data_IF_438500450369
#
_entry.id   IF_438500450369
#
_cell.length_a   1.000
_cell.length_b   1.000
_cell.length_c   1.000
_cell.angle_alpha   90.00
_cell.angle_beta   90.00
_cell.angle_gamma   90.00
#
_symmetry.space_group_name_H-M   'P 1'
#
loop_
_entity.id
_entity.type
_entity.pdbx_description
1 polymer ?
#
# COMPACT_ATOMS: atom_id res chain seq x y z
N UNK A 1 -4.83 33.95 1.06
CA UNK A 1 -4.34 33.04 2.31
C UNK A 1 -5.77 32.25 2.75
N UNK A 2 -5.84 31.27 3.63
CA UNK A 2 -6.68 30.62 3.77
C UNK A 2 -6.90 31.63 5.32
N UNK A 3 -8.23 32.06 5.89
CA UNK A 3 -7.97 32.76 6.82
C UNK A 3 -8.94 32.13 8.02
N UNK A 4 -9.03 30.33 7.93
CA UNK A 4 -10.03 29.71 8.64
C UNK A 4 -8.62 29.03 9.85
N UNK A 5 -8.75 29.02 11.26
CA UNK A 5 -7.93 28.41 12.10
C UNK A 5 -8.30 26.91 12.32
N UNK A 6 -7.71 26.64 11.08
CA UNK A 6 -7.77 24.59 11.76
C UNK A 6 -7.99 24.15 13.14
N UNK A 7 -8.75 23.31 13.61
CA UNK A 7 -8.03 22.61 14.97
C UNK A 7 -6.71 22.02 14.98
N UNK A 8 -6.20 22.18 15.87
CA UNK A 8 -4.75 21.57 16.29
C UNK A 8 -5.34 19.85 15.91
N UNK A 9 -6.55 19.48 16.54
CA UNK A 9 -6.59 17.70 16.48
C UNK A 9 -7.03 17.21 15.16
N UNK A 10 -7.57 18.74 14.34
CA UNK A 10 -7.82 18.16 12.85
C UNK A 10 -6.50 18.07 12.05
N UNK A 11 -5.12 18.98 12.45
CA UNK A 11 -4.42 19.11 11.47
C UNK A 11 -3.36 18.07 12.31
N UNK A 12 -3.36 17.09 13.17
CA UNK A 12 -2.81 15.78 13.95
C UNK A 12 -3.31 15.23 12.87
N UNK A 13 -4.60 14.67 12.90
CA UNK A 13 -5.50 13.88 12.14
C UNK A 13 -5.18 13.87 10.56
N UNK A 14 -5.02 14.61 10.18
CA UNK A 14 -4.28 15.16 8.38
C UNK A 14 -2.84 14.28 8.39
N UNK A 15 -2.20 15.12 9.24
CA UNK A 15 -0.21 14.55 9.03
C UNK A 15 -0.45 13.60 9.36
N UNK A 16 -1.19 12.80 9.82
CA UNK A 16 -1.64 10.83 10.23
C UNK A 16 -1.72 10.09 9.14
N UNK A 17 -3.31 10.71 8.70
CA UNK A 17 -3.47 9.99 7.25
C UNK A 17 -2.87 10.32 5.88
N UNK A 18 -2.19 11.60 6.18
CA UNK A 18 -0.93 11.90 4.64
C UNK A 18 0.44 11.15 5.06
N UNK A 19 0.63 10.61 6.40
CA UNK A 19 1.61 9.95 6.61
C UNK A 19 2.89 11.08 6.43
N UNK A 20 2.51 12.18 7.23
CA UNK A 20 3.42 13.68 6.08
C UNK A 20 3.67 13.85 5.22
N UNK A 21 3.54 13.44 4.27
CA UNK A 21 3.57 13.53 2.38
C UNK A 21 2.87 13.97 1.92
N UNK A 22 3.26 15.14 0.81
CA UNK A 22 2.63 15.81 -0.21
C UNK A 22 1.31 14.70 -0.46
N UNK A 23 0.23 14.98 -0.49
CA UNK A 23 -0.98 14.03 -0.88
C UNK A 23 -1.31 14.47 -2.54
N UNK A 24 -0.85 15.19 -3.21
CA UNK A 24 -0.68 15.43 -4.81
C UNK A 24 -0.84 14.05 -5.46
N UNK A 25 -1.37 14.10 -6.61
CA UNK A 25 -1.32 12.74 -7.31
C UNK A 25 0.52 12.59 -7.94
N UNK A 26 1.01 11.52 -7.82
CA UNK A 26 2.56 11.65 -8.70
C UNK A 26 3.70 12.51 -6.99
N UNK A 27 3.31 12.80 -6.20
CA UNK A 27 4.67 13.38 -5.54
C UNK A 27 4.91 12.69 -4.42
N UNK A 28 4.56 12.50 -3.63
CA UNK A 28 4.12 12.06 -2.13
C UNK A 28 5.88 12.46 -1.14
N UNK A 29 6.28 13.77 -1.91
CA UNK A 29 7.68 14.24 -0.92
C UNK A 29 7.31 14.39 0.74
N UNK A 30 8.14 13.98 1.25
CA UNK A 30 8.05 14.19 3.01
C UNK A 30 8.10 16.16 3.28
N UNK A 31 7.21 16.37 4.04
CA UNK A 31 7.07 17.44 4.81
C UNK A 31 7.01 17.91 6.07
N UNK A 32 8.13 17.39 6.32
CA UNK A 32 8.97 17.46 7.94
C UNK A 32 10.20 17.79 7.94
N UNK A 33 10.88 17.85 6.48
CA UNK A 33 11.95 17.66 5.93
C UNK A 33 12.86 18.56 4.99
N UNK A 34 13.30 19.41 4.68
CA UNK A 34 14.34 20.09 4.02
C UNK A 34 14.88 19.01 3.26
N UNK A 35 15.31 18.95 1.72
CA UNK A 35 15.50 17.54 1.17
C UNK A 35 16.97 18.17 0.37
N UNK A 36 17.73 19.54 0.34
CA UNK A 36 18.49 20.20 0.33
C UNK A 36 19.81 19.93 1.92
N UNK A 37 19.35 20.72 2.92
CA UNK A 37 19.80 20.77 4.10
C UNK A 37 19.68 19.96 5.19
N UNK A 38 18.65 19.34 4.61
CA UNK A 38 18.08 17.93 5.96
C UNK A 38 17.82 19.00 7.64
N UNK A 39 17.30 20.08 7.19
CA UNK A 39 17.14 20.63 8.93
C UNK A 39 15.54 20.11 8.64
N UNK A 40 15.16 20.03 9.83
CA UNK A 40 13.86 19.17 10.27
C UNK A 40 12.81 20.14 10.43
N UNK A 41 11.68 20.69 9.84
CA UNK A 41 10.64 21.54 9.98
C UNK A 41 9.28 21.17 8.95
N UNK A 42 8.35 22.26 9.15
CA UNK A 42 7.46 21.53 8.70
C UNK A 42 7.06 22.63 7.72
N UNK A 43 7.06 21.98 6.12
CA UNK A 43 7.15 22.50 4.66
C UNK A 43 6.04 22.39 4.20
N UNK A 44 4.99 21.92 5.02
CA UNK A 44 3.60 21.69 4.57
C UNK A 44 2.63 23.01 4.42
N UNK A 45 1.60 23.02 3.65
CA UNK A 45 0.45 23.52 3.65
C UNK A 45 -0.68 22.77 3.77
N UNK A 46 -1.82 23.27 4.35
CA UNK A 46 -3.26 22.63 4.57
C UNK A 46 -4.14 23.38 3.35
N UNK A 47 -4.31 22.62 2.21
CA UNK A 47 -5.16 23.38 1.41
C UNK A 47 -6.40 22.61 1.33
N UNK A 48 -7.57 23.71 0.69
CA UNK A 48 -9.03 23.55 0.94
C UNK A 48 -9.47 23.21 -0.40
N UNK A 49 -9.67 21.98 -0.16
CA UNK A 49 -10.67 21.19 -1.59
C UNK A 49 -11.79 22.07 -2.40
N UNK A 50 -12.53 22.68 -1.10
CA UNK A 50 -13.63 23.68 -1.50
C UNK A 50 -12.85 24.77 -0.07
N UNK A 51 -12.25 25.74 -1.19
CA UNK A 51 -12.12 27.14 -0.07
C UNK A 51 -13.41 27.45 1.06
N UNK A 52 -12.54 27.66 1.83
CA UNK A 52 -12.65 27.98 3.09
C UNK A 52 -13.84 29.47 3.27
N UNK A 53 -13.59 30.60 2.26
CA UNK A 53 -14.19 31.66 1.43
C UNK A 53 -15.12 31.35 0.47
N UNK A 54 -16.52 31.77 0.10
CA UNK A 54 -17.08 31.20 -0.86
C UNK A 54 -16.69 32.13 -2.48
N UNK A 55 -15.49 33.31 -2.34
CA UNK A 55 -14.63 33.95 -3.34
C UNK A 55 -13.51 33.15 -3.33
N UNK A 56 -12.71 31.97 -2.62
CA UNK A 56 -11.67 31.70 -2.99
C UNK A 56 -11.59 30.29 -3.97
N UNK A 57 -11.00 29.79 -4.24
CA UNK A 57 -10.29 28.38 -5.02
C UNK A 57 -11.36 27.69 -4.71
N UNK A 58 -12.12 27.32 -6.20
CA UNK A 58 -13.87 26.51 -5.88
C UNK A 58 -14.59 26.92 -4.67
N UNK A 59 -14.23 27.54 -3.83
CA UNK A 59 -15.30 28.15 -2.86
C UNK A 59 -17.09 28.03 -3.50
N UNK A 60 -17.50 28.13 -2.11
CA UNK A 60 -19.34 27.79 -2.23
C UNK A 60 -20.04 28.99 -1.01
N UNK A 61 -20.86 29.66 -1.67
CA UNK A 61 -21.71 30.05 -0.44
C UNK A 61 -22.18 29.47 0.83
N UNK A 62 -22.38 28.49 0.67
CA UNK A 62 -22.99 27.60 2.16
C UNK A 62 -21.68 26.47 2.38
N UNK A 63 -20.93 25.75 1.50
CA UNK A 63 -19.90 24.88 1.86
C UNK A 63 -18.66 25.24 2.32
N UNK A 64 -18.34 26.17 1.95
CA UNK A 64 -16.78 27.50 2.49
C UNK A 64 -17.07 27.43 4.13
N UNK A 65 -18.07 27.37 4.38
CA UNK A 65 -18.28 27.97 5.83
C UNK A 65 -18.20 26.64 6.88
N UNK A 66 -18.95 25.64 6.03
CA UNK A 66 -19.32 24.25 6.77
C UNK A 66 -18.38 23.43 6.47
N UNK A 67 -17.64 23.30 5.74
CA UNK A 67 -16.11 22.49 5.39
C UNK A 67 -14.84 22.58 5.69
N UNK A 68 -14.89 24.41 6.05
CA UNK A 68 -13.44 24.33 6.46
C UNK A 68 -12.71 24.27 7.20
N UNK A 69 -13.02 23.30 8.13
CA UNK A 69 -12.63 22.35 9.31
C UNK A 69 -12.46 21.36 8.87
N UNK A 70 -13.55 20.55 8.10
CA UNK A 70 -14.08 19.11 7.92
C UNK A 70 -12.38 18.82 7.17
N UNK A 71 -11.97 17.26 7.52
CA UNK A 71 -10.80 16.65 7.42
C UNK A 71 -10.96 16.06 6.20
N UNK A 72 -11.87 16.04 5.75
CA UNK A 72 -12.59 15.06 4.03
C UNK A 72 -12.25 16.62 3.33
N UNK A 73 -12.09 17.63 3.53
CA UNK A 73 -11.79 19.10 2.28
C UNK A 73 -10.34 19.45 2.64
N UNK A 74 -9.73 18.51 3.36
CA UNK A 74 -8.42 19.28 3.66
C UNK A 74 -7.39 18.38 3.06
N UNK A 75 -5.98 18.78 2.33
CA UNK A 75 -5.64 18.06 1.76
C UNK A 75 -4.20 18.74 2.40
N UNK A 76 -2.97 18.07 2.72
CA UNK A 76 -1.60 18.55 3.26
C UNK A 76 -0.89 18.02 1.15
N UNK A 77 -0.35 19.33 1.59
CA UNK A 77 0.54 19.78 0.36
C UNK A 77 1.94 20.21 0.19
N UNK A 78 2.67 20.07 -0.64
CA UNK A 78 4.05 21.02 -0.76
C UNK A 78 3.82 22.50 -0.91
N UNK A 79 4.84 23.50 -0.88
CA UNK A 79 4.46 24.90 -1.50
C UNK A 79 4.33 24.61 -3.28
N UNK A 80 4.93 23.72 -3.59
CA UNK A 80 4.58 23.97 -4.88
C UNK A 80 3.00 23.81 -5.78
N UNK A 81 2.80 22.74 -5.05
CA UNK A 81 1.62 21.57 -5.48
C UNK A 81 0.05 22.78 -4.88
N UNK A 82 0.71 23.33 -3.58
CA UNK A 82 -0.63 24.17 -3.24
C UNK A 82 -0.89 25.35 -3.83
N UNK A 83 0.36 25.83 -4.23
CA UNK A 83 0.14 27.15 -5.80
C UNK A 83 -0.73 26.60 -6.76
N UNK A 84 0.28 25.15 -7.11
CA UNK A 84 -0.53 24.77 -8.45
C UNK A 84 -2.28 24.86 -8.34
N UNK A 85 -2.87 24.03 -7.21
CA UNK A 85 -3.92 23.76 -7.21
C UNK A 85 -4.77 25.45 -7.15
N UNK A 86 -4.68 26.21 -6.12
CA UNK A 86 -4.70 27.40 -5.53
C UNK A 86 -5.04 28.17 -6.25
N UNK A 87 -3.89 28.43 -7.54
CA UNK A 87 -3.62 29.74 -8.12
C UNK A 87 -3.49 29.33 -9.44
N UNK A 88 -2.76 28.79 -10.02
CA UNK A 88 -2.27 28.47 -11.57
C UNK A 88 -2.99 27.80 -12.06
N UNK A 89 -3.43 26.40 -11.51
CA UNK A 89 -4.63 25.45 -12.37
C UNK A 89 -5.65 25.48 -11.60
N UNK A 90 -6.45 26.44 -11.44
CA UNK A 90 -7.63 26.16 -10.40
C UNK A 90 -8.94 25.38 -11.42
N UNK A 91 -8.98 25.30 -12.69
CA UNK A 91 -10.13 24.78 -13.38
C UNK A 91 -9.35 23.09 -13.88
N UNK A 92 -8.04 23.01 -14.07
CA UNK A 92 -7.27 21.58 -13.97
C UNK A 92 -7.94 20.66 -12.71
N UNK A 93 -8.38 21.39 -11.63
CA UNK A 93 -7.90 20.73 -10.21
C UNK A 93 -9.39 20.89 -9.37
N UNK A 94 -10.56 20.62 -10.42
CA UNK A 94 -12.12 20.75 -9.46
C UNK A 94 -12.40 20.08 -8.01
N UNK A 95 -13.05 19.95 -7.58
CA UNK A 95 -13.39 19.29 -6.27
C UNK A 95 -13.20 17.71 -6.22
N UNK A 96 -13.41 16.90 -7.64
CA UNK A 96 -14.09 15.64 -7.64
C UNK A 96 -12.62 14.96 -7.82
N UNK A 97 -11.60 15.90 -8.43
CA UNK A 97 -10.25 15.22 -8.56
C UNK A 97 -9.67 15.50 -7.57
N UNK A 98 -9.51 16.45 -6.59
CA UNK A 98 -8.63 16.79 -5.28
C UNK A 98 -9.06 15.60 -4.40
N UNK A 99 -10.94 15.36 -4.65
CA UNK A 99 -10.83 13.93 -3.51
C UNK A 99 -10.60 13.05 -3.55
N UNK A 100 -10.64 12.91 -5.24
CA UNK A 100 -10.18 11.67 -5.37
C UNK A 100 -8.34 11.38 -5.58
N UNK A 101 -7.62 12.27 -5.60
CA UNK A 101 -6.40 12.02 -5.15
C UNK A 101 -5.96 11.88 -3.63
N UNK A 102 -6.73 12.71 -2.39
CA UNK A 102 -6.50 12.21 -1.02
C UNK A 102 -7.07 11.07 -0.96
N UNK A 103 -7.94 10.74 -1.49
CA UNK A 103 -8.70 9.41 -1.28
C UNK A 103 -7.91 7.86 -1.54
N UNK A 104 -6.80 7.80 -2.89
CA UNK A 104 -5.95 7.48 -3.11
C UNK A 104 -4.61 7.47 -2.44
N UNK A 105 -4.20 8.61 -2.06
CA UNK A 105 -3.34 8.79 -1.10
C UNK A 105 -3.40 8.11 0.22
N UNK A 106 -4.35 8.31 1.11
CA UNK A 106 -4.81 7.91 2.58
C UNK A 106 -5.25 6.66 1.96
N UNK A 107 -6.00 5.70 1.40
CA UNK A 107 -5.63 4.42 1.18
C UNK A 107 -4.87 3.60 1.07
N UNK A 108 -3.51 4.17 0.10
CA UNK A 108 -2.57 3.84 -0.21
C UNK A 108 -1.54 3.25 1.14
N UNK A 109 -1.53 5.01 1.92
CA UNK A 109 -0.98 4.64 3.29
C UNK A 109 -1.27 3.89 4.03
N UNK A 110 -3.01 3.50 4.43
CA UNK A 110 -3.23 2.87 5.03
C UNK A 110 -2.70 1.24 5.09
N UNK A 111 -2.77 1.46 3.76
CA UNK A 111 -2.92 -0.31 3.14
C UNK A 111 -1.10 -0.54 3.29
N UNK A 112 -0.20 0.40 3.18
CA UNK A 112 1.22 -0.28 3.26
C UNK A 112 1.84 0.21 4.53
N UNK A 113 0.89 0.94 5.57
CA UNK A 113 1.26 0.89 7.35
C UNK A 113 0.64 -0.02 7.82
N UNK A 114 -0.33 -0.71 7.23
CA UNK A 114 -1.20 -1.86 8.45
C UNK A 114 -0.38 -2.72 8.38
N UNK A 115 0.52 -3.21 7.04
CA UNK A 115 1.64 -4.19 7.57
C UNK A 115 1.78 -4.54 9.00
N UNK A 116 1.68 -5.23 9.45
CA UNK A 116 2.37 -5.74 10.73
C UNK A 116 3.07 -6.28 10.46
N UNK A 117 4.22 -6.81 11.90
CA UNK A 117 4.83 -8.00 12.26
C UNK A 117 4.48 -9.14 12.24
N UNK A 118 4.11 -9.48 10.84
CA UNK A 118 3.36 -10.70 10.41
C UNK A 118 4.50 -11.99 10.47
N UNK A 119 4.52 -12.92 11.62
CA UNK A 119 5.71 -13.81 11.43
C UNK A 119 5.05 -15.31 11.00
N UNK A 120 3.85 -14.79 10.31
CA UNK A 120 3.06 -16.15 9.67
C UNK A 120 3.33 -16.36 8.26
N UNK A 121 3.82 -17.22 7.58
CA UNK A 121 3.86 -17.81 6.09
C UNK A 121 2.94 -18.94 5.70
N UNK A 122 2.71 -18.67 4.60
CA UNK A 122 2.07 -19.83 3.78
C UNK A 122 3.67 -20.75 3.47
N UNK A 123 3.15 -22.22 3.57
CA UNK A 123 4.46 -23.03 3.45
C UNK A 123 3.84 -23.83 1.97
N UNK A 124 5.24 -23.66 1.23
CA UNK A 124 4.97 -24.74 -0.02
C UNK A 124 5.97 -25.60 -0.23
N UNK A 125 5.46 -26.91 -0.35
CA UNK A 125 6.15 -28.22 -0.83
C UNK A 125 6.29 -28.18 -2.23
N UNK A 126 7.72 -27.98 -2.81
CA UNK A 126 7.82 -28.53 -3.97
C UNK A 126 9.19 -29.05 -4.43
N UNK A 127 8.81 -30.85 -4.31
CA UNK A 127 9.79 -31.81 -4.36
C UNK A 127 9.73 -32.21 -5.56
N UNK A 128 10.81 -32.67 -6.99
CA UNK A 128 10.83 -33.50 -7.49
C UNK A 128 11.95 -34.35 -7.52
N UNK A 129 12.19 -35.38 -8.64
CA UNK A 129 13.71 -36.02 -8.69
C UNK A 129 14.27 -35.48 -9.24
N UNK A 130 15.89 -36.00 -8.72
CA UNK A 130 17.08 -35.56 -9.56
C UNK A 130 17.73 -36.92 -9.37
N UNK A 131 17.54 -36.77 -11.30
CA UNK A 131 18.39 -38.35 -11.49
C UNK A 131 17.81 -39.44 -10.76
N UNK A 132 18.43 -39.96 -9.94
CA UNK A 132 17.77 -41.35 -9.50
C UNK A 132 17.78 -41.23 -8.17
N UNK A 133 17.18 -39.69 -7.65
CA UNK A 133 17.11 -39.57 -6.25
C UNK A 133 15.61 -38.47 -5.99
N UNK A 134 14.61 -39.62 -5.29
CA UNK A 134 13.66 -38.61 -4.64
C UNK A 134 13.88 -37.44 -4.08
N UNK A 135 13.08 -36.34 -3.52
CA UNK A 135 13.88 -35.13 -3.22
C UNK A 135 12.30 -35.09 -2.21
N UNK A 136 11.63 -35.71 -1.21
CA UNK A 136 10.86 -35.88 -0.49
C UNK A 136 11.25 -34.56 0.41
N UNK A 137 10.29 -33.53 0.60
CA UNK A 137 9.97 -32.68 1.15
C UNK A 137 8.46 -32.37 2.09
N UNK A 138 8.95 -32.36 3.46
CA UNK A 138 8.34 -32.45 4.72
C UNK A 138 7.68 -31.37 4.99
N UNK A 139 6.46 -31.30 5.74
CA UNK A 139 5.85 -30.42 6.57
C UNK A 139 6.79 -30.20 8.11
N UNK A 140 7.28 -31.16 8.28
CA UNK A 140 7.74 -30.85 10.08
C UNK A 140 9.12 -30.36 9.64
N UNK A 141 10.28 -30.98 8.65
CA UNK A 141 11.46 -29.71 8.52
C UNK A 141 11.05 -28.73 8.02
N UNK A 142 10.06 -28.48 7.33
CA UNK A 142 9.70 -27.12 6.82
C UNK A 142 9.12 -26.22 7.64
N UNK A 143 8.48 -26.52 8.77
CA UNK A 143 8.08 -25.76 9.95
C UNK A 143 9.24 -25.83 11.09
N UNK A 144 10.22 -26.85 11.14
CA UNK A 144 11.20 -26.60 11.69
C UNK A 144 12.34 -25.48 11.82
N UNK A 145 12.50 -25.60 10.44
CA UNK A 145 13.46 -24.57 9.70
C UNK A 145 12.60 -23.14 9.35
N UNK A 146 11.40 -22.88 9.82
CA UNK A 146 11.16 -21.19 9.81
C UNK A 146 11.32 -21.06 11.55
N UNK A 147 11.05 -21.89 12.75
CA UNK A 147 11.67 -21.62 13.96
C UNK A 147 12.77 -20.46 14.34
N UNK A 148 13.18 -19.67 14.56
CA UNK A 148 12.23 -19.18 15.78
C UNK A 148 11.93 -17.93 14.70
N UNK A 149 12.18 -17.40 13.49
CA UNK A 149 11.75 -16.33 13.01
C UNK A 149 10.56 -16.14 12.20
N UNK A 150 9.66 -17.21 12.31
CA UNK A 150 8.42 -17.09 11.08
C UNK A 150 7.68 -19.04 12.05
N UNK A 151 6.62 -18.96 11.52
CA UNK A 151 5.79 -19.52 12.27
C UNK A 151 4.76 -20.03 10.89
N UNK A 152 4.44 -21.14 11.06
CA UNK A 152 2.77 -21.33 9.00
C UNK A 152 1.61 -20.56 9.42
N UNK A 153 1.50 -19.76 8.32
CA UNK A 153 0.13 -19.54 8.32
C UNK A 153 -1.12 -20.65 8.38
N UNK A 154 -0.94 -21.53 7.97
CA UNK A 154 -2.27 -22.45 8.07
C UNK A 154 -1.32 -23.95 7.61
N UNK A 155 -1.94 -24.77 7.94
CA UNK A 155 -1.92 -26.62 8.29
C UNK A 155 -3.31 -26.98 7.04
N UNK A 156 -2.87 -28.00 6.19
CA UNK A 156 -1.63 -28.44 5.41
C UNK A 156 -0.78 -27.62 4.80
N UNK A 157 0.24 -27.67 4.14
CA UNK A 157 1.18 -26.77 3.47
C UNK A 157 0.10 -26.77 1.85
N UNK A 158 0.95 -25.91 1.15
CA UNK A 158 0.65 -26.17 -0.34
C UNK A 158 1.54 -27.22 -1.11
N UNK A 159 0.81 -28.17 -1.45
CA UNK A 159 1.58 -29.18 -2.13
C UNK A 159 1.79 -28.62 -3.50
N UNK A 160 2.91 -28.42 -3.58
CA UNK A 160 3.19 -28.32 -5.83
C UNK A 160 4.01 -29.33 -6.23
N UNK A 161 4.69 -30.49 -5.54
CA UNK A 161 5.38 -30.99 -5.87
C UNK A 161 4.57 -32.34 -6.51
N UNK A 162 5.09 -33.32 -7.14
CA UNK A 162 4.41 -34.55 -7.43
C UNK A 162 5.32 -35.81 -6.49
N UNK A 163 4.10 -36.10 -5.71
CA UNK A 163 5.03 -37.63 -5.07
C UNK A 163 4.91 -38.46 -5.96
N UNK A 164 5.72 -39.66 -5.47
CA UNK A 164 6.33 -40.88 -6.09
C UNK A 164 6.80 -40.47 -8.15
N UNK A 165 6.79 -39.24 -8.80
CA UNK A 165 6.41 -39.36 -10.08
C UNK A 165 7.74 -40.79 -10.48
N UNK A 166 7.38 -41.32 -11.23
CA UNK A 166 8.09 -42.14 -12.36
C UNK A 166 9.08 -41.23 -13.37
N UNK A 167 9.19 -40.24 -13.93
CA UNK A 167 9.62 -39.60 -14.71
C UNK A 167 10.89 -39.22 -14.10
N UNK A 168 11.81 -39.04 -14.47
CA UNK A 168 13.02 -38.44 -14.15
C UNK A 168 13.39 -37.10 -15.24
N UNK A 169 14.52 -36.01 -14.70
CA UNK A 169 14.92 -34.84 -14.86
C UNK A 169 15.68 -35.24 -16.28
N UNK A 170 15.92 -36.24 -16.55
CA UNK A 170 16.82 -36.61 -18.04
C UNK A 170 15.72 -37.39 -19.01
N UNK A 171 14.74 -37.48 -18.71
CA UNK A 171 13.88 -37.74 -19.96
C UNK A 171 12.54 -36.70 -20.44
N UNK A 172 12.52 -36.52 -21.53
CA UNK A 172 11.75 -35.61 -22.51
C UNK A 172 10.73 -35.04 -21.57
N UNK A 173 9.77 -36.16 -21.28
CA UNK A 173 8.67 -35.78 -20.54
C UNK A 173 8.44 -35.45 -19.47
N UNK A 174 9.52 -35.41 -18.46
CA UNK A 174 9.67 -34.96 -16.76
C UNK A 174 9.59 -33.51 -17.37
N UNK A 175 9.60 -32.51 -18.06
CA UNK A 175 9.57 -31.13 -17.65
C UNK A 175 8.09 -30.60 -18.26
N UNK A 176 7.15 -31.39 -18.88
CA UNK A 176 6.08 -31.30 -19.63
C UNK A 176 5.06 -31.80 -18.17
N UNK A 177 5.12 -32.97 -17.93
CA UNK A 177 4.35 -33.22 -16.68
C UNK A 177 4.85 -32.44 -15.25
N UNK A 178 5.65 -31.57 -15.42
CA UNK A 178 6.29 -31.03 -13.81
C UNK A 178 5.37 -29.65 -14.35
N UNK A 179 5.28 -29.22 -15.21
CA UNK A 179 4.97 -28.04 -15.65
C UNK A 179 3.24 -28.31 -15.67
N UNK A 180 2.53 -29.27 -15.98
CA UNK A 180 1.42 -29.92 -15.73
C UNK A 180 0.75 -30.24 -14.74
N UNK A 181 1.24 -30.44 -14.02
CA UNK A 181 1.33 -30.52 -12.41
C UNK A 181 0.71 -29.04 -11.79
N UNK A 182 1.68 -27.81 -11.92
CA UNK A 182 1.80 -26.46 -11.53
C UNK A 182 0.25 -26.05 -12.26
N UNK A 183 -0.17 -26.54 -13.17
CA UNK A 183 -1.93 -25.54 -13.82
C UNK A 183 -2.92 -26.17 -12.88
N UNK A 184 -2.58 -27.76 -11.97
CA UNK A 184 -3.52 -28.29 -11.53
C UNK A 184 -3.78 -27.30 -10.29
N UNK A 185 -5.47 -27.18 -10.05
CA UNK A 185 -6.14 -26.93 -8.64
C UNK A 185 -5.45 -27.66 -7.82
N UNK A 186 -4.74 -26.64 -7.00
CA UNK A 186 -4.01 -26.68 -5.46
C UNK A 186 -4.64 -28.12 -5.00
N UNK A 187 -3.86 -28.95 -4.94
CA UNK A 187 -4.11 -30.06 -3.89
C UNK A 187 -4.33 -30.01 -2.25
N UNK A 188 -5.40 -29.15 -2.07
CA UNK A 188 -5.40 -29.50 -0.24
C UNK A 188 -6.38 -30.66 -0.07
N UNK A 189 -4.47 -31.73 -0.02
CA UNK A 189 -5.27 -33.00 0.80
C UNK A 189 -6.35 -32.76 1.58
N UNK A 190 -7.32 -33.47 1.24
CA UNK A 190 -8.54 -34.13 2.56
C UNK A 190 -7.86 -34.96 2.94
N UNK A 191 -7.58 -35.10 4.31
CA UNK A 191 -7.55 -35.69 4.87
C UNK A 191 -8.08 -37.47 4.54
#
# INVERSE_FOLDING_TARGET
MSVSNIPDKVKVRLWGKAAGRCQYEGCNKPLWLDPLTKVEFNISYIAHIVADKPNGPRGDSVLSEKLKNDIENLMLACDEHHRLIDKVDVEGHPVTRLKEMKRKHEQRIEMLTSITEDYQSHVLLYGANVGQHHSPVSWDKAVYAMHPERYPAEKPAVELGIGNSPFKDNESFYWEMERQNLNLPTRLNRD
#
